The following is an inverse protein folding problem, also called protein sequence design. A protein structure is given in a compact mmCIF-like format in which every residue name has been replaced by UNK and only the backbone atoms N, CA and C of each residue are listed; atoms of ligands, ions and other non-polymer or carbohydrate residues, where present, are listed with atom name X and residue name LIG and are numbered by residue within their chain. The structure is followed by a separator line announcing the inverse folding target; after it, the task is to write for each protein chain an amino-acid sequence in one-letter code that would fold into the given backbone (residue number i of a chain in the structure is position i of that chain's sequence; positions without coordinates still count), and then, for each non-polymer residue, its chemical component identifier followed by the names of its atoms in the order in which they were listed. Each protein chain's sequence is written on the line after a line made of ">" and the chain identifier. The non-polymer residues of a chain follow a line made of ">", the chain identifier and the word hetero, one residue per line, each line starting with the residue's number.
data_IF_087054569388
#
_entry.id   IF_087054569388
#
_cell.length_a   1.000
_cell.length_b   1.000
_cell.length_c   1.000
_cell.angle_alpha   90.00
_cell.angle_beta   90.00
_cell.angle_gamma   90.00
#
_symmetry.space_group_name_H-M   'P 1'
#
loop_
_entity.id
_entity.type
_entity.pdbx_description
1 polymer ?
#
# COMPACT_ATOMS: atom_id res chain seq x y z
N UNK A 1 48.55 18.65 8.59
CA UNK A 1 47.26 18.56 9.30
C UNK A 1 46.21 18.24 7.98
N UNK A 2 45.58 17.25 7.98
CA UNK A 2 44.69 16.40 6.83
C UNK A 2 43.52 17.01 7.22
N UNK A 3 42.95 17.28 7.00
CA UNK A 3 41.35 17.33 6.89
C UNK A 3 40.79 16.72 6.12
N UNK A 4 39.89 15.88 5.71
CA UNK A 4 39.75 15.23 4.55
C UNK A 4 38.61 16.30 4.75
N UNK A 5 38.33 16.94 3.28
CA UNK A 5 37.08 17.90 2.73
C UNK A 5 36.22 17.15 2.46
N UNK A 6 35.22 16.91 3.02
CA UNK A 6 33.98 16.32 3.20
C UNK A 6 33.13 17.33 1.72
N UNK A 7 32.99 16.24 0.54
CA UNK A 7 32.42 16.62 -0.48
C UNK A 7 31.18 17.11 -0.96
N UNK A 8 30.14 18.00 -0.39
CA UNK A 8 28.79 17.61 -0.68
C UNK A 8 27.93 17.19 0.43
N UNK A 9 27.25 18.61 1.15
CA UNK A 9 26.11 18.23 1.69
C UNK A 9 24.72 18.37 1.06
N UNK A 10 24.83 17.52 -0.19
CA UNK A 10 24.14 17.36 -0.79
C UNK A 10 23.31 16.03 -1.12
N UNK A 11 24.45 14.75 -0.63
CA UNK A 11 23.56 13.83 -0.87
C UNK A 11 23.27 12.75 -0.19
N UNK A 12 22.97 13.61 0.72
CA UNK A 12 21.56 12.57 1.71
C UNK A 12 19.90 13.46 0.97
N UNK A 13 20.01 14.59 0.69
CA UNK A 13 18.98 14.89 0.67
C UNK A 13 18.46 14.23 -1.07
N UNK A 14 19.41 14.18 -2.04
CA UNK A 14 19.16 13.08 -2.89
C UNK A 14 18.83 11.85 -3.08
N UNK A 15 19.10 11.05 -1.82
CA UNK A 15 19.26 10.24 -1.37
C UNK A 15 17.93 9.88 -0.70
N UNK A 16 17.60 10.74 0.36
CA UNK A 16 16.27 10.73 1.08
C UNK A 16 15.39 10.63 -0.24
N UNK A 17 15.21 11.82 -0.70
CA UNK A 17 14.01 12.01 -2.37
C UNK A 17 13.81 10.61 -2.84
N UNK A 18 14.89 10.36 -3.24
CA UNK A 18 14.98 8.69 -3.88
C UNK A 18 13.97 7.56 -3.05
N UNK A 19 14.22 7.60 -1.72
CA UNK A 19 13.83 6.80 -1.25
C UNK A 19 11.91 6.97 -0.60
N UNK A 20 11.80 8.26 -0.89
CA UNK A 20 10.90 8.48 -0.34
C UNK A 20 9.88 8.55 -1.68
N UNK A 21 10.45 8.24 -2.95
CA UNK A 21 9.65 8.39 -4.10
C UNK A 21 9.56 6.82 -4.12
N UNK A 22 10.50 5.90 -3.77
CA UNK A 22 10.46 4.13 -3.81
C UNK A 22 9.76 4.10 -3.07
N UNK A 23 9.04 4.58 -1.89
CA UNK A 23 8.20 4.09 -1.11
C UNK A 23 6.77 4.60 -1.30
N UNK A 24 6.78 5.79 -2.12
CA UNK A 24 5.47 6.57 -2.49
C UNK A 24 5.12 5.46 -3.58
N UNK A 25 5.88 5.14 -4.57
CA UNK A 25 5.96 3.87 -5.57
C UNK A 25 5.29 2.71 -5.14
N UNK A 26 5.80 2.08 -4.31
CA UNK A 26 5.56 0.76 -3.47
C UNK A 26 4.20 0.51 -2.87
N UNK A 27 3.72 1.79 -2.32
CA UNK A 27 2.48 2.29 -1.98
C UNK A 27 1.32 2.06 -3.02
N UNK A 28 1.87 2.26 -3.93
CA UNK A 28 0.91 2.70 -5.29
C UNK A 28 0.94 0.85 -5.69
N UNK A 29 1.50 0.36 -5.93
CA UNK A 29 1.83 -0.48 -6.07
C UNK A 29 1.08 -1.48 -5.53
N UNK A 30 1.33 -1.56 -3.80
CA UNK A 30 0.50 -2.48 -3.23
C UNK A 30 -0.96 -2.35 -3.28
N UNK A 31 -1.24 -1.10 -3.51
CA UNK A 31 -2.97 -0.55 -3.86
C UNK A 31 -3.51 -1.33 -5.10
N UNK A 32 -2.74 -1.03 -6.01
CA UNK A 32 -2.99 -1.32 -7.40
C UNK A 32 -3.38 -3.08 -7.62
N UNK A 33 -2.44 -3.68 -6.65
CA UNK A 33 -2.09 -5.05 -6.53
C UNK A 33 -3.12 -5.71 -5.89
N UNK A 34 -4.01 -4.91 -4.37
CA UNK A 34 -5.27 -5.24 -3.65
C UNK A 34 -6.17 -5.27 -4.27
N UNK A 35 -6.52 -3.99 -5.11
CA UNK A 35 -7.37 -3.49 -6.08
C UNK A 35 -7.67 -4.96 -7.26
N UNK A 36 -6.61 -4.99 -8.04
CA UNK A 36 -6.89 -6.19 -8.83
C UNK A 36 -8.01 -8.08 -8.23
N UNK A 37 -6.83 -8.05 -7.02
CA UNK A 37 -7.24 -9.30 -6.68
C UNK A 37 -8.18 -9.10 -5.72
N UNK A 38 -8.70 -8.13 -5.13
CA UNK A 38 -10.34 -7.95 -5.08
C UNK A 38 -11.32 -7.84 -6.37
N UNK A 39 -11.09 -7.05 -7.08
CA UNK A 39 -11.74 -7.48 -8.24
C UNK A 39 -11.77 -9.30 -8.81
N UNK A 40 -11.07 -9.09 -9.25
CA UNK A 40 -10.85 -10.59 -10.04
C UNK A 40 -10.81 -11.81 -9.28
N UNK A 41 -10.94 -12.00 -7.75
CA UNK A 41 -10.45 -13.05 -6.92
C UNK A 41 -11.45 -12.96 -6.08
N UNK A 42 -11.39 -11.86 -4.89
CA UNK A 42 -12.34 -11.84 -3.97
C UNK A 42 -13.65 -11.84 -4.29
N UNK A 43 -14.32 -10.41 -4.41
CA UNK A 43 -15.53 -10.45 -5.32
C UNK A 43 -16.22 -11.39 -6.12
N UNK A 44 -15.59 -12.12 -6.75
CA UNK A 44 -16.21 -13.34 -7.72
C UNK A 44 -16.26 -14.11 -6.70
N UNK A 45 -15.52 -14.84 -5.88
CA UNK A 45 -15.33 -15.87 -4.84
C UNK A 45 -16.40 -15.32 -3.71
N UNK A 46 -16.76 -14.49 -2.80
CA UNK A 46 -17.61 -14.00 -2.50
C UNK A 46 -19.46 -14.50 -2.98
N UNK A 47 -19.08 -13.79 -4.02
CA UNK A 47 -20.56 -14.08 -4.54
C UNK A 47 -20.99 -15.44 -5.00
N UNK A 48 -20.28 -16.14 -5.42
CA UNK A 48 -19.80 -17.22 -5.70
C UNK A 48 -20.16 -18.40 -4.33
N UNK A 49 -19.45 -18.01 -3.63
CA UNK A 49 -19.34 -18.86 -2.01
C UNK A 49 -21.11 -18.63 -1.75
N UNK A 50 -21.87 -17.59 -1.77
CA UNK A 50 -23.02 -17.20 -1.11
C UNK A 50 -23.79 -18.56 -1.31
N UNK A 51 -23.97 -19.86 -1.86
CA UNK A 51 -24.33 -20.83 -1.70
C UNK A 51 -23.84 -21.52 -0.58
N UNK A 52 -24.72 -22.54 0.51
CA UNK A 52 -24.52 -22.69 1.97
C UNK A 52 -23.53 -24.12 1.50
N UNK A 53 -22.08 -24.33 2.18
CA UNK A 53 -21.87 -25.42 2.29
C UNK A 53 -20.10 -25.50 2.39
N UNK A 54 -19.62 -24.79 1.81
CA UNK A 54 -18.42 -24.58 1.31
C UNK A 54 -17.06 -23.82 1.91
N UNK A 55 -15.72 -24.33 2.47
CA UNK A 55 -14.69 -24.35 3.01
C UNK A 55 -14.27 -22.71 2.61
N UNK A 56 -14.38 -22.56 1.21
CA UNK A 56 -14.01 -21.28 0.53
C UNK A 56 -14.29 -19.92 1.38
N UNK A 57 -15.07 -19.65 2.58
CA UNK A 57 -15.06 -18.39 2.78
C UNK A 57 -14.22 -18.43 3.81
N UNK A 58 -13.54 -19.11 4.79
CA UNK A 58 -12.28 -19.00 5.38
C UNK A 58 -11.46 -18.91 4.61
N UNK A 59 -11.03 -19.27 3.32
CA UNK A 59 -9.88 -18.90 2.41
C UNK A 59 -10.13 -17.26 1.87
N UNK A 60 -11.00 -17.20 1.55
CA UNK A 60 -11.41 -15.71 1.14
C UNK A 60 -11.15 -14.79 2.73
N UNK A 61 -11.56 -15.12 3.68
CA UNK A 61 -11.06 -14.18 4.97
C UNK A 61 -9.54 -14.22 5.30
N UNK A 62 -8.96 -15.30 4.93
CA UNK A 62 -7.57 -15.13 5.02
C UNK A 62 -7.00 -14.11 3.86
N UNK A 63 -7.62 -14.06 2.53
CA UNK A 63 -6.76 -13.10 1.41
C UNK A 63 -6.88 -12.12 2.14
N UNK A 64 -8.53 -11.37 2.38
CA UNK A 64 -8.93 -10.61 2.66
C UNK A 64 -8.06 -10.01 3.83
N UNK A 65 -7.72 -10.45 4.82
CA UNK A 65 -7.03 -10.25 6.25
C UNK A 65 -5.34 -9.74 5.74
N UNK A 66 -5.23 -10.77 4.76
CA UNK A 66 -3.11 -10.70 4.12
C UNK A 66 -3.14 -9.13 3.21
N UNK A 67 -4.81 -9.05 2.55
CA UNK A 67 -4.06 -7.60 1.73
C UNK A 67 -4.72 -6.44 2.50
N UNK A 68 -5.27 -6.39 3.64
CA UNK A 68 -6.02 -5.62 4.54
C UNK A 68 -4.39 -5.00 5.30
N UNK A 69 -3.90 -6.33 5.52
CA UNK A 69 -2.06 -5.81 6.20
C UNK A 69 -1.00 -4.90 5.02
N UNK A 70 -1.76 -5.66 3.64
CA UNK A 70 -0.47 -4.84 3.14
C UNK A 70 -0.76 -3.58 3.31
N UNK A 71 -2.92 -3.17 2.32
CA UNK A 71 -2.57 -1.96 2.40
C UNK A 71 -2.31 -0.79 3.81
N UNK A 72 -2.58 -1.34 4.97
CA UNK A 72 -2.13 -0.39 5.69
C UNK A 72 -0.26 -0.50 5.83
N UNK A 73 0.38 -1.45 5.67
CA UNK A 73 1.82 -0.99 5.52
C UNK A 73 1.74 -0.29 4.29
N UNK A 74 1.21 0.23 3.36
CA UNK A 74 1.23 1.11 1.99
C UNK A 74 0.91 2.05 2.49
N UNK A 75 -0.05 2.65 3.58
CA UNK A 75 -0.85 3.47 3.69
C UNK A 75 0.48 4.04 4.86
N UNK A 76 1.08 3.28 5.84
CA UNK A 76 2.13 3.28 6.54
C UNK A 76 3.50 3.98 5.82
N UNK A 77 3.94 3.48 4.99
CA UNK A 77 4.67 3.80 3.94
C UNK A 77 4.41 5.51 3.00
N UNK A 78 3.40 5.64 2.28
CA UNK A 78 2.72 6.71 2.06
C UNK A 78 2.79 7.73 2.85
N UNK A 79 2.25 7.76 3.92
CA UNK A 79 2.34 8.99 5.17
C UNK A 79 3.79 9.18 5.23
N UNK A 80 4.72 7.98 5.77
CA UNK A 80 6.16 7.65 6.25
C UNK A 80 6.93 9.13 4.80
N UNK A 81 6.40 8.64 3.72
CA UNK A 81 7.29 9.73 2.39
C UNK A 81 6.59 10.92 2.62
N UNK A 82 5.59 11.09 3.00
CA UNK A 82 5.43 12.79 3.14
C UNK A 82 5.69 13.68 3.97
N UNK A 83 5.84 12.76 4.84
CA UNK A 83 6.15 13.85 6.34
C UNK A 83 7.83 13.82 6.30
N UNK A 84 8.40 13.20 5.12
CA UNK A 84 10.17 13.13 5.18
C UNK A 84 10.47 14.10 3.57
N UNK A 85 9.07 13.80 3.00
CA UNK A 85 9.48 14.78 1.61
C UNK A 85 8.75 16.09 2.15
N UNK A 86 8.92 17.85 2.70
CA UNK A 86 8.67 18.73 2.85
C UNK A 86 7.34 19.64 2.00
N UNK A 87 6.99 18.62 0.67
CA UNK A 87 6.46 18.86 -0.63
C UNK A 87 6.05 17.92 -0.76
N UNK A 88 4.30 17.30 -1.20
CA UNK A 88 3.25 17.88 -2.29
C UNK A 88 3.87 16.41 -3.37
N UNK A 89 4.67 15.21 -3.18
CA UNK A 89 4.92 14.32 -3.67
C UNK A 89 3.00 13.81 -4.53
N UNK A 90 2.34 14.92 -5.12
CA UNK A 90 1.11 14.14 -5.63
C UNK A 90 1.36 12.33 -5.57
N UNK A 91 2.18 11.46 -5.82
CA UNK A 91 2.49 9.97 -5.95
C UNK A 91 2.17 10.02 -4.75
N UNK A 92 2.91 10.21 -3.35
CA UNK A 92 2.25 9.82 -2.24
C UNK A 92 0.79 9.72 -1.55
N UNK A 93 0.13 10.89 -1.97
CA UNK A 93 -1.10 11.45 -2.01
C UNK A 93 -1.76 10.76 -2.59
N UNK A 94 -1.74 10.12 -3.86
CA UNK A 94 -2.73 8.58 -4.39
C UNK A 94 -2.28 7.99 -3.86
N UNK A 95 -0.81 7.11 -3.51
CA UNK A 95 -0.58 6.20 -2.62
C UNK A 95 -1.50 5.84 -1.39
N UNK A 96 -1.92 6.85 -0.24
CA UNK A 96 -2.69 7.13 0.37
C UNK A 96 -4.02 6.87 0.29
N UNK A 97 -4.22 7.65 -0.94
CA UNK A 97 -6.36 7.73 -1.10
C UNK A 97 -6.11 6.41 -1.64
N UNK A 98 -5.81 5.51 -2.47
CA UNK A 98 -5.76 4.76 -3.18
C UNK A 98 -5.66 3.41 -2.32
N UNK A 99 -4.79 3.21 -1.56
CA UNK A 99 -4.69 1.78 -0.31
C UNK A 99 -5.42 2.56 0.85
N UNK A 100 -6.10 3.60 0.97
CA UNK A 100 -7.68 3.32 1.79
C UNK A 100 -8.76 2.90 1.30
N UNK A 101 -8.81 3.24 -0.27
CA UNK A 101 -10.14 2.73 -0.86
C UNK A 101 -9.61 1.18 -1.06
N UNK A 102 -9.02 0.65 -1.07
CA UNK A 102 -8.48 -0.91 -1.30
C UNK A 102 -8.67 -1.48 0.72
N UNK A 103 -8.76 -0.74 1.61
CA UNK A 103 -9.13 -1.20 2.81
C UNK A 103 -10.52 -0.88 2.84
N UNK A 104 -10.97 -0.15 2.48
CA UNK A 104 -12.29 0.01 2.64
C UNK A 104 -12.98 -1.26 2.05
N UNK A 105 -13.26 -1.35 0.60
CA UNK A 105 -13.01 -3.06 -0.31
C UNK A 105 -12.81 -3.80 0.48
N UNK A 106 -11.40 -4.11 1.70
CA UNK A 106 -11.40 -5.63 1.86
C UNK A 106 -11.93 -5.23 3.01
N UNK A 107 -12.46 -4.52 3.65
CA UNK A 107 -13.68 -4.60 4.85
C UNK A 107 -15.26 -4.57 4.18
N UNK A 108 -15.25 -4.37 2.81
CA UNK A 108 -16.60 -4.49 3.22
C UNK A 108 -17.52 -6.05 2.56
N UNK A 109 -16.41 -6.87 2.15
CA UNK A 109 -15.96 -8.51 2.06
C UNK A 109 -16.75 -9.28 3.69
N UNK A 110 -15.71 -8.41 4.89
CA UNK A 110 -16.05 -8.99 5.97
C UNK A 110 -17.23 -9.05 6.58
N UNK A 111 -17.99 -8.08 6.45
CA UNK A 111 -19.04 -7.10 6.75
C UNK A 111 -20.51 -8.59 5.86
N UNK A 112 -20.26 -9.31 5.17
CA UNK A 112 -21.03 -10.58 4.46
C UNK A 112 -21.00 -11.67 4.94
#
# INVERSE_FOLDING_TARGET
>A
MNQPISPWPGGDRRQSRRRSYGFARASLIISASSCAVWLLILMPATVAASSPGTNLFDGVMIFVTVFLALDVGGLCMALFAMLKTKLNSSLAIYGALSNVVCIVLNLSLISF
#
